data_IF_807954272394
#
_entry.id   IF_807954272394
#
_cell.length_a   1.000
_cell.length_b   1.000
_cell.length_c   1.000
_cell.angle_alpha   90.00
_cell.angle_beta   90.00
_cell.angle_gamma   90.00
#
_symmetry.space_group_name_H-M   'P 1'
#
loop_
_entity.id
_entity.type
_entity.pdbx_description
1 polymer ?
#
# COMPACT_ATOMS: atom_id res chain seq x y z
N UNK A 1 6.62 -18.78 -3.41
CA UNK A 1 6.29 -17.12 -2.91
C UNK A 1 4.93 -17.31 -3.25
N UNK A 2 4.61 -16.36 -2.59
CA UNK A 2 2.91 -16.14 -2.87
C UNK A 2 2.38 -14.69 -2.63
N UNK A 3 1.12 -14.67 -3.21
CA UNK A 3 0.64 -13.48 -2.68
C UNK A 3 -0.54 -13.13 -1.72
N UNK A 4 -0.17 -12.23 -0.74
CA UNK A 4 -1.05 -11.27 0.28
C UNK A 4 -2.66 -10.93 0.09
N UNK A 5 -3.45 -11.83 0.52
CA UNK A 5 -4.99 -11.17 0.86
C UNK A 5 -5.24 -10.92 2.04
N UNK A 6 -5.64 -9.95 2.45
CA UNK A 6 -6.62 -9.43 3.77
C UNK A 6 -7.24 -8.47 4.03
N UNK A 7 -8.29 -8.89 4.68
CA UNK A 7 -9.46 -7.98 5.10
C UNK A 7 -9.78 -8.30 6.33
N UNK A 8 -9.73 -6.64 7.37
CA UNK A 8 -10.26 -6.40 8.58
C UNK A 8 -10.68 -5.22 8.95
N UNK A 9 -11.68 -5.67 9.67
CA UNK A 9 -12.30 -4.50 10.35
C UNK A 9 -12.09 -3.74 11.17
N UNK A 10 -11.39 -4.56 11.97
CA UNK A 10 -10.64 -3.71 13.35
C UNK A 10 -9.01 -4.04 13.61
N UNK A 11 -8.29 -3.48 14.05
CA UNK A 11 -7.12 -3.71 15.10
C UNK A 11 -5.89 -3.07 14.16
N UNK A 12 -5.13 -3.92 13.80
CA UNK A 12 -3.43 -3.19 12.82
C UNK A 12 -3.06 -4.60 11.99
N UNK A 13 -2.62 -4.28 10.84
CA UNK A 13 -2.09 -4.93 9.59
C UNK A 13 -1.23 -4.87 9.97
N UNK A 14 0.10 -5.45 10.41
CA UNK A 14 1.51 -5.05 10.03
C UNK A 14 2.30 -6.19 9.36
N UNK A 15 2.83 -6.00 7.96
CA UNK A 15 3.90 -6.52 6.49
C UNK A 15 5.14 -6.32 7.57
N UNK A 16 6.15 -6.48 8.04
CA UNK A 16 7.04 -6.44 8.25
C UNK A 16 7.98 -6.10 7.31
N UNK A 17 8.28 -7.34 6.14
CA UNK A 17 9.22 -6.80 5.05
C UNK A 17 8.17 -7.15 3.95
N UNK A 18 7.87 -6.73 2.73
CA UNK A 18 7.90 -7.31 1.36
C UNK A 18 9.20 -7.12 0.25
N UNK A 19 9.27 -8.69 0.39
CA UNK A 19 11.00 -9.29 -0.26
C UNK A 19 10.96 -9.53 -1.60
N UNK A 20 12.01 -8.71 -2.39
CA UNK A 20 12.11 -9.07 -3.83
C UNK A 20 11.14 -10.49 -4.23
N UNK A 21 11.35 -11.40 -4.01
CA UNK A 21 10.54 -12.37 -4.39
C UNK A 21 8.79 -12.58 -3.97
N UNK A 22 7.90 -12.04 -3.07
CA UNK A 22 6.80 -11.40 -2.86
C UNK A 22 6.22 -11.44 -4.48
N UNK A 23 5.16 -11.98 -4.08
CA UNK A 23 4.02 -11.70 -4.72
C UNK A 23 3.33 -10.42 -4.02
N UNK A 24 1.88 -10.38 -4.96
CA UNK A 24 0.91 -9.38 -5.07
C UNK A 24 0.69 -9.27 -3.78
N UNK A 25 -0.12 -8.00 -3.51
CA UNK A 25 -0.33 -7.41 -1.99
C UNK A 25 -2.32 -6.93 -1.78
N UNK A 26 -2.63 -7.98 -1.65
CA UNK A 26 -4.55 -6.80 -1.72
C UNK A 26 -4.26 -7.16 -0.33
N UNK A 27 -4.94 -5.84 0.22
CA UNK A 27 -5.82 -5.46 1.58
C UNK A 27 -6.69 -4.22 1.72
N UNK A 28 -7.66 -4.74 2.49
CA UNK A 28 -9.21 -4.40 2.88
C UNK A 28 -9.37 -3.80 4.17
N UNK A 29 -9.16 -2.87 4.60
CA UNK A 29 -10.41 -2.37 5.63
C UNK A 29 -10.98 -1.24 5.91
N UNK A 30 -11.53 -1.33 7.30
CA UNK A 30 -12.27 -0.37 7.86
C UNK A 30 -11.77 0.53 8.78
N UNK A 31 -11.53 0.18 10.49
CA UNK A 31 -11.17 0.62 11.49
C UNK A 31 -9.84 0.02 11.54
N UNK A 32 -8.75 0.02 10.57
CA UNK A 32 -7.29 -0.70 11.03
C UNK A 32 -6.12 0.21 10.47
N UNK A 33 -5.54 -0.11 11.31
CA UNK A 33 -3.93 1.01 10.90
C UNK A 33 -3.19 -0.38 10.46
N UNK A 34 -2.86 0.34 8.85
CA UNK A 34 -1.59 -0.50 8.22
C UNK A 34 0.22 0.44 8.27
N UNK A 35 0.76 -0.60 8.32
CA UNK A 35 1.92 -0.68 8.38
C UNK A 35 2.54 -1.71 7.30
N UNK A 36 3.41 -1.39 6.34
CA UNK A 36 3.83 -2.24 5.52
C UNK A 36 5.62 -1.67 5.11
N UNK A 37 6.50 -2.86 5.58
CA UNK A 37 7.66 -2.79 5.26
C UNK A 37 8.16 -3.19 3.90
N UNK A 38 8.94 -2.53 2.69
CA UNK A 38 9.62 -2.82 1.62
C UNK A 38 10.66 -2.98 1.72
N UNK A 39 11.49 -4.25 1.08
CA UNK A 39 12.38 -4.28 0.73
C UNK A 39 12.73 -3.31 -0.78
N UNK A 40 14.12 -2.41 -0.64
CA UNK A 40 14.52 -1.67 -2.19
C UNK A 40 14.21 -2.45 -3.29
N UNK A 41 14.50 -3.56 -3.63
CA UNK A 41 14.81 -4.56 -4.37
C UNK A 41 13.08 -5.23 -4.96
N UNK A 42 12.39 -4.65 -4.20
CA UNK A 42 10.83 -4.90 -4.41
C UNK A 42 10.08 -4.06 -5.17
N UNK A 43 10.23 -4.04 -6.45
CA UNK A 43 9.39 -3.45 -7.36
C UNK A 43 7.65 -3.96 -7.43
N UNK A 44 7.34 -2.58 -7.45
CA UNK A 44 6.07 -2.74 -7.53
C UNK A 44 4.97 -1.63 -8.19
N UNK A 45 4.00 -1.80 -8.93
CA UNK A 45 2.48 -1.11 -8.99
C UNK A 45 1.95 -1.19 -8.20
N UNK A 46 1.57 0.77 -7.78
CA UNK A 46 0.28 0.58 -6.49
C UNK A 46 -1.19 1.18 -7.21
N UNK A 47 -2.01 1.03 -6.52
CA UNK A 47 -3.41 1.45 -6.05
C UNK A 47 -3.67 1.49 -5.07
N UNK A 48 -3.99 2.34 -4.50
CA UNK A 48 -4.02 3.04 -3.44
C UNK A 48 -4.99 3.88 -2.67
N UNK A 49 -6.30 3.37 -2.26
CA UNK A 49 -7.84 4.20 -2.10
C UNK A 49 -7.84 4.23 -0.34
N UNK A 50 -8.34 5.40 0.21
CA UNK A 50 -8.11 5.69 1.49
C UNK A 50 -9.63 6.83 2.13
N UNK A 51 -10.16 6.50 2.64
CA UNK A 51 -11.30 7.34 3.08
C UNK A 51 -11.72 8.93 4.25
N UNK A 52 -11.10 8.00 5.39
CA UNK A 52 -10.69 8.98 6.36
C UNK A 52 -9.31 9.00 7.02
N UNK A 53 -8.74 8.56 6.31
CA UNK A 53 -6.85 8.32 6.46
C UNK A 53 -5.71 8.61 5.70
N UNK A 54 -4.26 9.06 5.98
CA UNK A 54 -3.78 9.41 5.32
C UNK A 54 -2.48 7.93 5.05
N UNK A 55 -1.68 8.67 3.78
CA UNK A 55 -1.17 7.49 3.52
C UNK A 55 0.30 8.00 3.99
N UNK A 56 1.73 7.37 4.64
CA UNK A 56 2.85 7.87 4.77
C UNK A 56 3.80 7.46 4.43
N UNK A 57 4.95 7.84 4.45
CA UNK A 57 6.51 7.08 3.80
C UNK A 57 6.14 6.86 2.44
N UNK A 58 5.40 7.26 1.38
CA UNK A 58 5.16 7.50 0.24
C UNK A 58 6.08 8.28 -0.67
N UNK A 59 7.36 8.32 -0.53
CA UNK A 59 8.11 9.71 -0.60
C UNK A 59 9.10 9.31 -2.12
N UNK A 60 9.31 8.13 -1.67
CA UNK A 60 9.84 7.47 -3.01
C UNK A 60 9.22 6.52 -4.08
N UNK A 61 8.01 6.83 -4.41
CA UNK A 61 7.06 6.71 -4.80
C UNK A 61 7.19 7.45 -6.17
N UNK A 62 6.64 7.17 -7.15
CA UNK A 62 6.47 7.49 -8.46
C UNK A 62 5.02 7.60 -9.09
N UNK A 63 4.58 8.66 -8.54
CA UNK A 63 2.98 8.96 -8.81
C UNK A 63 2.40 8.89 -10.33
N UNK A 64 1.68 8.23 -10.81
CA UNK A 64 0.97 8.82 -12.29
C UNK A 64 -0.34 9.58 -12.03
N UNK A 65 -0.91 9.18 -10.43
CA UNK A 65 -2.16 9.96 -10.26
C UNK A 65 -2.34 10.28 -9.20
N UNK A 66 -2.60 11.28 -8.65
CA UNK A 66 -2.52 11.43 -7.30
C UNK A 66 -4.21 12.77 -7.11
N UNK A 67 -4.81 11.95 -6.12
CA UNK A 67 -6.59 12.83 -5.91
C UNK A 67 -6.73 12.92 -4.30
N UNK A 68 -6.39 13.93 -4.04
CA UNK A 68 -7.22 14.15 -2.57
C UNK A 68 -8.22 14.97 -2.42
N UNK A 69 -9.15 14.96 -2.13
CA UNK A 69 -10.64 15.55 -2.31
C UNK A 69 -11.41 15.45 -0.85
N UNK A 70 -11.79 16.39 0.26
CA UNK A 70 -12.61 16.26 1.22
C UNK A 70 -11.66 15.09 2.19
N UNK A 71 -12.13 13.75 2.49
CA UNK A 71 -11.38 12.95 3.35
C UNK A 71 -10.98 11.62 2.89
N UNK A 72 -11.23 11.64 1.07
CA UNK A 72 -10.80 10.45 0.36
C UNK A 72 -9.75 11.20 -0.31
N UNK A 73 -8.50 10.03 -0.04
CA UNK A 73 -7.52 10.06 -0.99
C UNK A 73 -7.27 8.54 -2.32
N UNK A 74 -6.90 9.16 -3.03
CA UNK A 74 -6.35 8.14 -4.73
C UNK A 74 -5.47 8.28 -4.86
N UNK A 75 -4.63 7.24 -4.92
CA UNK A 75 -3.22 7.46 -5.22
C UNK A 75 -2.98 5.87 -5.90
N UNK A 76 -2.03 6.36 -7.42
CA UNK A 76 -1.91 5.46 -8.46
C UNK A 76 -0.31 5.61 -8.78
N UNK A 77 0.35 4.71 -8.82
CA UNK A 77 1.96 4.74 -9.59
C UNK A 77 2.30 3.23 -9.64
N UNK A 78 3.84 3.60 -9.15
CA UNK A 78 4.92 2.55 -9.08
C UNK A 78 5.89 3.23 -8.60
N UNK A 79 6.61 1.94 -7.59
CA UNK A 79 7.96 2.22 -6.83
C UNK A 79 9.11 1.21 -7.89
N UNK A 80 10.38 2.19 -8.00
CA UNK A 80 10.97 1.63 -8.56
C UNK A 80 11.42 1.09 -10.14
N UNK A 81 9.98 0.58 -10.58
CA UNK A 81 9.79 -0.07 -12.29
C UNK A 81 8.47 -0.26 -12.33
N UNK A 82 8.09 0.48 -13.16
CA UNK A 82 6.26 0.61 -13.71
C UNK A 82 6.17 -0.95 -14.32
N UNK A 83 5.33 -1.68 -14.39
CA UNK A 83 5.17 -2.84 -14.96
C UNK A 83 5.96 -3.80 -14.42
N UNK A 84 6.28 -4.23 -12.97
CA UNK A 84 7.30 -5.14 -12.58
C UNK A 84 6.36 -6.67 -12.83
N UNK A 85 5.24 -6.54 -13.13
CA UNK A 85 4.44 -8.00 -12.74
C UNK A 85 3.98 -7.81 -11.42
N UNK A 86 4.13 -7.19 -10.48
CA UNK A 86 3.89 -7.36 -9.25
C UNK A 86 2.54 -5.86 -8.36
N UNK A 87 2.26 -6.17 -7.99
CA UNK A 87 0.91 -4.71 -7.82
C UNK A 87 0.60 -4.98 -5.81
N UNK A 88 0.37 -3.92 -5.45
CA UNK A 88 0.01 -3.56 -4.17
C UNK A 88 -1.07 -2.89 -3.85
N UNK A 89 -2.17 -3.52 -3.75
CA UNK A 89 -3.73 -2.63 -3.64
C UNK A 89 -4.15 -2.48 -1.94
N UNK A 90 -4.65 -1.68 -2.09
CA UNK A 90 -5.00 -1.49 -0.60
C UNK A 90 -6.25 -0.25 -0.57
N UNK A 91 -7.60 -0.77 -0.08
CA UNK A 91 -8.28 0.23 0.49
C UNK A 91 -8.35 0.03 1.67
N UNK A 92 -8.81 1.54 2.52
CA UNK A 92 -9.07 1.65 3.62
C UNK A 92 -9.61 2.83 4.15
N UNK A 93 -11.22 2.80 4.96
CA UNK A 93 -11.82 3.76 5.47
C UNK A 93 -11.00 4.65 6.35
N UNK A 94 -11.00 4.21 7.41
CA UNK A 94 -10.16 4.54 8.80
C UNK A 94 -8.81 3.81 9.36
N UNK A 95 -7.91 4.37 9.83
CA UNK A 95 -6.72 4.18 10.22
C UNK A 95 -5.40 3.96 9.02
N UNK A 96 -4.81 4.89 9.42
CA UNK A 96 -3.53 5.45 8.58
C UNK A 96 -3.07 4.15 7.78
N UNK A 97 -2.72 4.83 6.56
CA UNK A 97 -0.97 3.81 5.84
C UNK A 97 -0.20 4.41 5.91
N UNK A 98 0.79 3.46 6.48
CA UNK A 98 2.48 3.68 6.29
C UNK A 98 2.90 2.93 5.80
N UNK A 99 3.94 3.36 4.66
CA UNK A 99 5.29 2.20 4.28
C UNK A 99 6.09 2.59 4.72
N UNK A 100 7.07 1.97 4.84
CA UNK A 100 8.98 2.61 5.20
C UNK A 100 9.55 1.29 4.63
N UNK A 101 10.70 1.84 4.13
CA UNK A 101 11.86 1.25 3.41
C UNK A 101 12.69 0.18 4.67
N UNK A 102 13.15 -0.23 4.15
CA UNK A 102 13.97 -1.83 4.86
C UNK A 102 15.25 -1.98 4.35
#
# INVERSE_FOLDING_TARGET
>A
FGNVDINADYGSVKIDKLTPEAGNVNISTDYTGIKIGYDPGYYFDFEITTEHSSVKGKDDFEFNISKEKNSERYYKGYYGQAGSGKSVYISSEYGGVSFYKN
#
